data_IF_564669630245
#
_entry.id   IF_564669630245
#
_cell.length_a   1.000
_cell.length_b   1.000
_cell.length_c   1.000
_cell.angle_alpha   90.00
_cell.angle_beta   90.00
_cell.angle_gamma   90.00
#
_symmetry.space_group_name_H-M   'P 1'
#
loop_
_entity.id
_entity.type
_entity.pdbx_description
1 polymer ?
#
# COMPACT_ATOMS: atom_id res chain seq x y z
N UNK A 1 3.54 22.15 -1.97
CA UNK A 1 3.85 20.50 -2.06
C UNK A 1 4.69 20.22 -3.49
N UNK A 2 4.28 20.72 -4.57
CA UNK A 2 5.42 20.37 -5.45
C UNK A 2 6.57 20.72 -5.09
N UNK A 3 7.10 21.52 -4.94
CA UNK A 3 8.69 22.65 -4.58
C UNK A 3 9.68 21.86 -3.74
N UNK A 4 8.89 20.72 -2.57
CA UNK A 4 9.76 20.10 -1.54
C UNK A 4 9.74 18.66 -2.35
N UNK A 5 8.79 18.18 -3.14
CA UNK A 5 9.08 16.79 -4.02
C UNK A 5 10.71 17.25 -4.70
N UNK A 6 10.18 18.47 -5.53
CA UNK A 6 11.46 18.25 -6.76
C UNK A 6 13.03 18.77 -5.54
N UNK A 7 12.72 19.45 -4.20
CA UNK A 7 13.99 19.40 -3.99
C UNK A 7 14.82 18.40 -3.72
N UNK A 8 13.75 16.98 -2.72
CA UNK A 8 14.31 15.68 -3.28
C UNK A 8 14.75 15.23 -4.14
N UNK A 9 14.35 15.44 -5.23
CA UNK A 9 15.32 15.16 -6.53
C UNK A 9 16.57 15.56 -6.91
N UNK A 10 16.55 16.73 -6.06
CA UNK A 10 17.97 17.47 -6.16
C UNK A 10 19.35 16.39 -4.90
N UNK A 11 18.63 15.96 -4.21
CA UNK A 11 19.88 15.13 -3.34
C UNK A 11 20.05 14.31 -3.83
N UNK A 12 21.55 13.37 -3.54
CA UNK A 12 22.44 12.50 -4.55
C UNK A 12 22.26 10.92 -3.50
N UNK A 13 21.52 11.01 -2.89
CA UNK A 13 21.91 9.84 -2.23
C UNK A 13 20.63 8.86 -2.68
N UNK A 14 21.01 7.54 -2.73
CA UNK A 14 19.88 6.66 -3.15
C UNK A 14 18.07 6.56 -2.09
N UNK A 15 18.86 7.07 -1.31
CA UNK A 15 18.07 6.76 -0.09
C UNK A 15 16.44 8.38 -1.11
N UNK A 16 17.28 9.25 -0.81
CA UNK A 16 17.01 10.46 -1.23
C UNK A 16 16.10 10.50 -2.65
N UNK A 17 16.52 9.84 -4.07
CA UNK A 17 15.96 9.36 -4.82
C UNK A 17 14.44 8.42 -4.67
N UNK A 18 15.03 7.53 -4.07
CA UNK A 18 14.07 6.73 -3.83
C UNK A 18 12.90 7.01 -3.08
N UNK A 19 12.76 7.77 -2.42
CA UNK A 19 11.69 8.87 -1.73
C UNK A 19 11.22 9.65 -2.41
N UNK A 20 11.82 10.55 -3.07
CA UNK A 20 11.34 11.47 -4.32
C UNK A 20 10.59 10.43 -5.10
N UNK A 21 11.17 9.89 -5.48
CA UNK A 21 10.09 8.48 -6.69
C UNK A 21 8.64 8.07 -5.77
N UNK A 22 9.01 7.41 -4.66
CA UNK A 22 8.00 7.31 -3.83
C UNK A 22 6.44 8.23 -3.75
N UNK A 23 7.16 9.50 -3.07
CA UNK A 23 6.77 10.60 -2.65
C UNK A 23 6.26 11.31 -4.41
N UNK A 24 6.55 11.04 -5.18
CA UNK A 24 6.33 11.50 -6.34
C UNK A 24 4.79 10.88 -6.88
N UNK A 25 4.71 9.56 -6.61
CA UNK A 25 4.14 8.19 -7.58
C UNK A 25 2.63 8.83 -6.68
N UNK A 26 2.69 8.96 -5.10
CA UNK A 26 2.07 8.65 -4.42
C UNK A 26 1.30 10.96 -4.46
N UNK A 27 1.98 11.70 -4.98
CA UNK A 27 1.22 12.68 -5.63
C UNK A 27 0.51 12.62 -6.86
N UNK A 28 0.87 11.83 -7.83
CA UNK A 28 0.07 11.72 -8.81
C UNK A 28 -1.18 10.69 -8.31
N UNK A 29 -1.07 10.10 -7.25
CA UNK A 29 -2.38 9.46 -7.43
C UNK A 29 -3.17 10.08 -6.27
N UNK A 30 -2.55 11.27 -5.48
CA UNK A 30 -3.70 12.14 -4.49
C UNK A 30 -4.20 12.84 -5.06
N UNK A 31 -2.95 13.63 -5.55
CA UNK A 31 -3.46 15.43 -6.09
C UNK A 31 -4.72 15.26 -7.08
N UNK A 32 -3.83 14.40 -7.83
CA UNK A 32 -4.59 14.38 -9.96
C UNK A 32 -4.76 13.31 -9.89
N UNK A 33 -5.25 12.34 -9.07
CA UNK A 33 -6.28 11.14 -9.26
C UNK A 33 -5.21 10.35 -10.14
N UNK A 34 -4.08 10.07 -10.61
CA UNK A 34 -3.62 9.86 -11.95
C UNK A 34 -2.94 8.58 -11.41
N UNK A 35 -3.64 7.43 -11.95
CA UNK A 35 -3.36 5.88 -11.32
C UNK A 35 -2.05 5.43 -12.30
N UNK A 36 -2.40 5.81 -13.81
CA UNK A 36 -1.34 5.36 -14.71
C UNK A 36 0.32 5.85 -14.70
N UNK A 37 0.51 7.19 -14.12
CA UNK A 37 1.78 8.48 -14.08
C UNK A 37 2.19 7.63 -12.21
N UNK A 38 1.07 7.63 -11.23
CA UNK A 38 1.63 7.04 -10.35
C UNK A 38 1.84 5.71 -10.50
N UNK A 39 1.74 4.66 -11.16
CA UNK A 39 2.02 3.45 -10.99
C UNK A 39 3.21 2.88 -11.79
N UNK A 40 3.59 4.20 -13.04
CA UNK A 40 4.63 4.46 -13.69
C UNK A 40 5.61 4.68 -13.13
N UNK A 41 5.54 5.92 -12.22
CA UNK A 41 6.85 6.30 -11.44
C UNK A 41 7.00 5.58 -9.74
N UNK A 42 6.25 4.34 -8.99
CA UNK A 42 6.21 3.61 -8.64
C UNK A 42 7.07 2.09 -8.81
N UNK A 43 6.81 2.20 -10.38
CA UNK A 43 7.19 0.91 -10.75
C UNK A 43 8.49 0.97 -11.12
N UNK A 44 9.11 2.10 -11.41
CA UNK A 44 10.55 3.04 -11.36
C UNK A 44 11.09 2.71 -10.49
N UNK A 45 10.99 3.15 -9.32
CA UNK A 45 11.20 3.15 -8.11
C UNK A 45 11.32 1.76 -7.79
N UNK A 46 10.73 0.95 -7.74
CA UNK A 46 10.64 -0.48 -7.44
C UNK A 46 11.70 -1.29 -8.15
N UNK A 47 12.11 -1.00 -9.83
CA UNK A 47 12.86 -1.41 -10.28
C UNK A 47 14.18 -0.62 -9.85
N UNK A 48 14.48 -0.06 -9.33
CA UNK A 48 15.48 0.87 -9.50
C UNK A 48 16.63 0.15 -7.90
N UNK A 49 15.01 0.09 -6.86
CA UNK A 49 15.44 -0.12 -5.66
C UNK A 49 15.23 -1.54 -4.63
N UNK A 50 15.15 -2.92 -5.97
CA UNK A 50 14.35 -3.67 -5.33
C UNK A 50 14.91 -4.42 -4.43
N UNK A 51 15.61 -3.85 -2.82
CA UNK A 51 15.80 -4.83 -1.96
C UNK A 51 14.79 -3.76 -1.20
N UNK A 52 14.11 -2.39 -1.34
CA UNK A 52 13.74 -1.87 -0.81
C UNK A 52 11.86 -2.13 -0.66
N UNK A 53 11.87 -2.90 0.61
CA UNK A 53 10.44 -3.07 0.80
C UNK A 53 9.37 -1.85 0.46
N UNK A 54 9.55 -0.47 0.94
CA UNK A 54 9.17 0.80 0.83
C UNK A 54 7.96 1.24 -0.29
N UNK A 55 8.82 1.41 -1.54
CA UNK A 55 8.19 0.95 -2.85
C UNK A 55 7.08 0.31 -3.03
N UNK A 56 7.01 -1.06 -2.85
CA UNK A 56 5.99 -1.84 -2.73
C UNK A 56 4.92 -1.76 -1.79
N UNK A 57 5.15 -0.74 -0.91
CA UNK A 57 4.03 -0.30 0.51
C UNK A 57 3.15 1.00 -0.12
N UNK A 58 3.93 1.74 -0.77
CA UNK A 58 3.66 3.11 -1.46
C UNK A 58 2.53 1.95 -2.39
N UNK A 59 3.19 1.28 -3.89
CA UNK A 59 2.23 0.98 -4.52
C UNK A 59 0.58 -0.02 -4.22
N UNK A 60 1.40 -0.71 -2.90
CA UNK A 60 0.03 -1.39 -2.45
C UNK A 60 -1.00 -0.45 -1.98
N UNK A 61 -0.78 0.99 -1.62
CA UNK A 61 -1.89 2.15 -1.13
C UNK A 61 -2.34 2.62 -2.47
N UNK A 62 -1.53 3.06 -3.28
CA UNK A 62 -1.85 3.64 -4.65
C UNK A 62 -2.73 2.18 -5.70
N UNK A 63 -2.40 0.91 -5.30
CA UNK A 63 -3.69 0.25 -5.61
C UNK A 63 -5.53 0.24 -5.31
N UNK A 64 -4.97 -0.15 -3.34
CA UNK A 64 -6.27 0.09 -2.70
C UNK A 64 -6.93 1.69 -3.00
N UNK A 65 -6.42 2.77 -3.32
CA UNK A 65 -7.00 3.89 -3.55
C UNK A 65 -7.62 3.62 -4.70
N UNK A 66 -6.89 3.30 -6.43
CA UNK A 66 -7.80 3.34 -7.52
C UNK A 66 -8.86 2.44 -7.52
N UNK A 67 -8.50 1.25 -6.21
CA UNK A 67 -9.58 -0.38 -6.62
C UNK A 67 -8.80 -1.17 -7.78
N UNK A 68 -7.71 -0.99 -7.58
CA UNK A 68 -6.58 -1.62 -8.68
C UNK A 68 -6.64 -3.14 -8.26
N UNK A 69 -7.63 -4.12 -8.01
CA UNK A 69 -7.52 -5.17 -7.46
C UNK A 69 -6.50 -6.39 -8.06
N UNK A 70 -6.16 -6.48 -9.40
CA UNK A 70 -5.42 -7.20 -10.15
C UNK A 70 -3.79 -6.71 -9.68
N UNK A 71 -3.65 -5.45 -9.73
CA UNK A 71 -2.20 -4.72 -9.24
C UNK A 71 -2.13 -4.98 -7.93
N UNK A 72 -3.15 -4.93 -7.03
CA UNK A 72 -2.64 -5.32 -5.31
C UNK A 72 -2.37 -6.30 -5.15
N UNK A 73 -3.32 -7.42 -5.84
CA UNK A 73 -2.64 -8.95 -5.59
C UNK A 73 -1.45 -9.04 -5.70
N UNK A 74 -0.85 -8.72 -6.95
CA UNK A 74 0.41 -8.87 -7.50
C UNK A 74 1.48 -8.18 -6.95
N UNK A 75 1.02 -6.74 -6.40
CA UNK A 75 1.82 -6.40 -5.89
C UNK A 75 2.36 -7.27 -4.26
N UNK A 76 1.09 -7.37 -3.60
CA UNK A 76 1.07 -8.11 -2.13
C UNK A 76 1.92 -9.56 -2.29
N UNK A 77 1.47 -10.10 -3.44
CA UNK A 77 2.60 -11.19 -3.81
C UNK A 77 3.94 -11.12 -3.37
N UNK A 78 4.58 -10.07 -4.20
CA UNK A 78 6.20 -9.70 -4.42
C UNK A 78 6.62 -9.17 -3.21
N UNK A 79 5.58 -8.79 -2.29
CA UNK A 79 5.88 -7.95 -0.88
C UNK A 79 6.61 -9.70 -0.17
N UNK A 80 5.27 -10.23 -0.26
CA UNK A 80 5.17 -11.28 0.51
C UNK A 80 6.42 -12.45 0.54
N UNK A 81 7.22 -12.40 -1.00
CA UNK A 81 8.28 -13.18 -1.45
C UNK A 81 9.52 -12.10 -0.93
N UNK A 82 9.31 -11.32 -1.05
CA UNK A 82 10.38 -9.82 -0.59
C UNK A 82 10.96 -10.33 0.82
N UNK A 83 9.47 -10.29 1.40
CA UNK A 83 9.89 -10.18 3.09
C UNK A 83 9.60 -11.21 4.02
N UNK A 84 9.47 -12.39 2.95
CA UNK A 84 9.15 -13.46 4.00
C UNK A 84 10.50 -13.96 5.00
N UNK A 85 11.63 -13.39 5.50
CA UNK A 85 11.97 -14.12 6.43
C UNK A 85 12.09 -12.66 7.23
N UNK A 86 11.30 -11.87 7.07
CA UNK A 86 11.38 -10.37 7.39
C UNK A 86 10.09 -10.36 8.45
N UNK A 87 10.60 -10.88 9.92
CA UNK A 87 9.28 -10.27 10.41
C UNK A 87 9.18 -8.75 10.95
N UNK A 88 10.07 -7.59 10.59
CA UNK A 88 9.46 -6.40 11.03
C UNK A 88 7.93 -6.07 9.72
N UNK A 89 7.57 -7.15 8.97
CA UNK A 89 6.77 -6.02 7.76
C UNK A 89 5.90 -7.27 7.99
N UNK A 90 6.03 -8.33 8.84
CA UNK A 90 4.27 -9.38 9.20
C UNK A 90 2.91 -8.70 9.01
N UNK A 91 3.11 -7.52 9.93
CA UNK A 91 1.98 -6.99 10.14
C UNK A 91 1.43 -5.99 9.21
N UNK A 92 2.49 -5.55 8.49
CA UNK A 92 1.90 -4.62 7.40
C UNK A 92 1.86 -5.45 5.97
N UNK A 93 2.09 -6.80 5.97
CA UNK A 93 1.05 -7.46 5.05
C UNK A 93 -0.08 -8.43 5.48
N UNK A 94 0.03 -8.53 6.75
CA UNK A 94 -1.44 -8.93 7.13
C UNK A 94 -2.29 -7.59 7.15
N UNK A 95 -2.09 -6.56 7.09
CA UNK A 95 -2.98 -5.30 6.83
C UNK A 95 -3.64 -5.26 5.76
N UNK A 96 -2.18 -5.65 4.95
CA UNK A 96 -2.66 -5.38 3.53
C UNK A 96 -3.29 -6.22 2.00
N UNK A 97 -3.47 -8.26 3.29
CA UNK A 97 -3.58 -8.70 2.76
C UNK A 97 -5.54 -9.15 2.90
N UNK A 98 -5.63 -8.48 4.40
CA UNK A 98 -7.12 -7.95 4.85
C UNK A 98 -7.65 -6.95 4.26
N UNK A 99 -7.26 -5.65 3.66
CA UNK A 99 -7.50 -4.56 2.92
C UNK A 99 -7.98 -5.19 1.29
N UNK A 100 -7.30 -6.47 0.80
CA UNK A 100 -7.26 -6.46 -0.70
C UNK A 100 -8.92 -7.92 -0.81
N UNK A 101 -8.81 -8.43 0.94
CA UNK A 101 -9.67 -9.45 1.42
C UNK A 101 -10.90 -8.32 0.94
N UNK A 102 -11.17 -7.43 1.89
CA UNK A 102 -12.27 -6.11 1.88
C UNK A 102 -13.07 -5.92 0.71
N UNK A 103 -11.59 -5.20 -0.19
CA UNK A 103 -12.18 -4.84 -1.55
C UNK A 103 -12.57 -5.72 -2.63
N UNK A 104 -12.04 -7.36 -1.96
CA UNK A 104 -12.65 -8.57 -3.07
C UNK A 104 -14.00 -8.73 -1.88
N UNK A 105 -14.36 -8.28 -1.74
CA UNK A 105 -16.02 -8.14 -1.11
C UNK A 105 -15.99 -9.65 -0.30
N UNK A 106 -15.08 -10.10 0.16
CA UNK A 106 -14.64 -11.17 1.28
C UNK A 106 -14.75 -10.67 3.19
N UNK A 107 -15.45 -9.79 3.31
CA UNK A 107 -15.43 -8.54 4.52
C UNK A 107 -15.17 -9.79 5.93
N UNK A 108 -16.12 -10.58 5.98
CA UNK A 108 -15.92 -11.82 7.38
C UNK A 108 -14.35 -12.48 6.93
N UNK A 109 -13.47 -12.66 5.82
CA UNK A 109 -12.35 -12.97 5.36
C UNK A 109 -11.18 -12.19 6.22
N UNK A 110 -11.42 -11.14 5.92
CA UNK A 110 -10.59 -9.52 6.19
C UNK A 110 -10.94 -9.32 7.73
N UNK A 111 -11.84 -9.61 8.26
CA UNK A 111 -11.95 -9.43 9.68
C UNK A 111 -11.41 -10.72 10.65
N UNK A 112 -11.53 -11.75 9.75
CA UNK A 112 -10.49 -12.99 10.67
C UNK A 112 -9.20 -12.96 10.61
N UNK A 113 -8.29 -12.28 9.46
CA UNK A 113 -7.10 -11.98 9.23
C UNK A 113 -6.86 -10.73 10.82
N UNK A 114 -7.91 -9.72 10.36
CA UNK A 114 -6.83 -8.61 11.80
C UNK A 114 -7.26 -9.59 13.07
N UNK A 115 -8.65 -10.14 13.82
CA UNK A 115 -8.59 -10.80 14.66
C UNK A 115 -7.67 -11.67 15.04
N UNK A 116 -6.82 -13.03 14.33
CA UNK A 116 -6.05 -13.65 14.23
C UNK A 116 -4.65 -13.12 14.45
N UNK A 117 -4.34 -12.45 13.42
CA UNK A 117 -3.01 -12.15 13.06
C UNK A 117 -2.19 -10.83 13.61
N UNK A 118 -3.78 -9.73 13.98
CA UNK A 118 -3.26 -8.58 14.26
C UNK A 118 -3.39 -7.42 15.41
N UNK A 119 -4.79 -8.44 15.94
CA UNK A 119 -5.17 -8.14 17.34
C UNK A 119 -4.22 -8.30 18.21
N UNK A 120 -3.39 -9.63 18.50
CA UNK A 120 -2.48 -10.08 19.47
C UNK A 120 -1.03 -9.00 19.41
N UNK A 121 -0.98 -8.28 18.49
CA UNK A 121 0.74 -7.50 18.63
C UNK A 121 -0.22 -5.90 18.54
N UNK A 122 -1.04 -5.25 18.23
CA UNK A 122 -1.56 -4.04 18.04
C UNK A 122 -2.43 -3.58 19.06
N UNK A 123 -2.46 -2.22 19.37
CA UNK A 123 -3.81 -1.91 20.42
C UNK A 123 -5.13 -1.79 19.88
N UNK A 124 -6.08 -2.12 20.78
CA UNK A 124 -7.31 -2.15 20.40
C UNK A 124 -7.95 -1.14 19.69
N UNK A 125 -7.63 0.39 20.26
CA UNK A 125 -7.93 1.13 19.09
C UNK A 125 -7.79 0.82 17.93
N UNK A 126 -6.65 0.89 17.59
CA UNK A 126 -5.88 0.68 15.78
C UNK A 126 -7.16 -0.03 15.11
N UNK A 127 -7.05 -1.47 15.81
CA UNK A 127 -7.95 -2.18 15.53
C UNK A 127 -9.02 -2.33 15.18
N UNK A 128 -9.70 -1.09 15.95
CA UNK A 128 -11.01 -0.76 15.62
C UNK A 128 -10.90 0.13 14.29
N UNK A 129 -9.94 1.28 14.53
CA UNK A 129 -9.74 1.91 13.50
C UNK A 129 -9.48 0.93 12.14
N UNK A 130 -8.73 -0.19 11.90
CA UNK A 130 -8.79 -0.84 10.70
C UNK A 130 -9.75 -1.42 10.46
N UNK A 131 -10.70 -2.15 11.68
CA UNK A 131 -12.00 -2.70 10.76
C UNK A 131 -13.35 -1.40 10.49
N UNK A 132 -13.17 -0.47 10.65
CA UNK A 132 -13.59 0.54 10.06
C UNK A 132 -13.47 0.89 9.06
N UNK A 133 -12.15 1.17 8.61
CA UNK A 133 -11.45 1.21 7.06
C UNK A 133 -12.08 -0.02 5.99
N UNK A 134 -11.87 -0.97 6.50
CA UNK A 134 -12.15 -2.07 5.81
C UNK A 134 -13.63 -2.33 5.14
N UNK A 135 -14.28 -1.89 6.38
CA UNK A 135 -15.83 -1.92 5.85
C UNK A 135 -15.81 -0.63 4.98
N UNK A 136 -15.46 0.18 5.11
CA UNK A 136 -15.52 1.85 4.31
C UNK A 136 -14.85 1.35 2.80
N UNK A 137 -13.99 0.74 2.72
CA UNK A 137 -13.52 -0.39 1.37
C UNK A 137 -14.32 -1.04 0.97
N UNK A 138 -15.05 -1.71 1.78
CA UNK A 138 -16.23 -2.68 0.78
C UNK A 138 -17.20 -1.79 0.43
N UNK A 139 -18.07 -1.59 1.10
CA UNK A 139 -18.91 -0.38 0.23
C UNK A 139 -18.95 0.34 -0.27
N UNK A 140 -17.34 0.95 -0.30
CA UNK A 140 -16.60 2.24 -1.70
C UNK A 140 -16.80 0.90 -3.32
N UNK A 141 -16.87 0.29 -3.04
CA UNK A 141 -16.41 -0.79 -4.42
C UNK A 141 -18.04 -1.15 -4.41
N UNK A 142 -18.98 -0.96 -3.42
CA UNK A 142 -20.28 -1.56 -3.82
C UNK A 142 -20.89 -0.60 -4.38
N UNK A 143 -20.34 0.96 -4.30
CA UNK A 143 -21.02 2.25 -5.22
C UNK A 143 -20.59 2.18 -6.57
N UNK A 144 -19.91 1.43 -7.10
CA UNK A 144 -18.81 2.05 -8.41
C UNK A 144 -19.61 0.74 -9.19
N UNK A 145 -20.02 -0.28 -8.92
CA UNK A 145 -20.78 -1.40 -9.67
C UNK A 145 -22.26 -1.55 -10.07
#
# INVERSE_FOLDING_TARGET
>A
MSELIDDLGKIRSLIAREMYLSALAENYSNQYNDEENALKTINEAIEIYPESSFPLITKLEICERHNNISEMEETLKRFERQNATANSYTNTFHLFQARLLALKGKINEANAIVDKKLNPYLPSYTIKRIKRRLLDNHFNRNKKN
#
